data_IF_426960017834
#
_entry.id   IF_426960017834
#
_cell.length_a   1.000
_cell.length_b   1.000
_cell.length_c   1.000
_cell.angle_alpha   90.00
_cell.angle_beta   90.00
_cell.angle_gamma   90.00
#
_symmetry.space_group_name_H-M   'P 1'
#
loop_
_entity.id
_entity.type
_entity.pdbx_description
1 polymer ?
#
# COMPACT_ATOMS: atom_id res chain seq x y z
N UNK A 1 65.18 6.25 45.38
CA UNK A 1 66.13 6.05 43.74
C UNK A 1 65.94 4.90 43.55
N UNK A 2 65.02 4.19 42.42
CA UNK A 2 63.97 4.88 41.68
C UNK A 2 63.47 3.81 41.56
N UNK A 3 61.98 3.60 41.54
CA UNK A 3 60.65 2.59 40.95
C UNK A 3 60.81 2.90 39.76
N UNK A 4 60.26 1.60 38.93
CA UNK A 4 59.65 2.04 37.65
C UNK A 4 58.31 2.41 37.88
N UNK A 5 57.84 3.19 37.20
CA UNK A 5 56.38 3.19 36.48
C UNK A 5 55.98 2.20 35.46
N UNK A 6 55.14 1.97 35.84
CA UNK A 6 54.34 0.18 35.10
C UNK A 6 53.55 1.14 33.82
N UNK A 7 53.48 0.94 33.13
CA UNK A 7 53.00 1.24 31.72
C UNK A 7 50.98 0.75 32.24
N UNK A 8 50.32 1.81 32.02
CA UNK A 8 49.05 1.65 32.26
C UNK A 8 48.86 1.67 30.70
N UNK A 9 48.57 0.98 30.07
CA UNK A 9 47.40 0.65 28.69
C UNK A 9 46.08 0.97 28.89
N UNK A 10 45.38 2.03 29.02
CA UNK A 10 43.99 1.87 29.36
C UNK A 10 43.52 1.14 28.22
N UNK A 11 42.90 0.20 27.64
CA UNK A 11 42.15 -0.14 26.47
C UNK A 11 41.06 1.12 26.18
N UNK A 12 41.42 1.91 24.84
CA UNK A 12 40.72 3.11 23.85
C UNK A 12 38.90 2.44 24.10
N UNK A 13 38.36 3.15 25.13
CA UNK A 13 36.99 2.67 24.90
C UNK A 13 36.20 3.31 23.63
N UNK A 14 36.04 2.10 22.99
CA UNK A 14 35.42 2.05 21.54
C UNK A 14 34.22 2.94 21.44
N UNK A 15 34.05 3.58 21.36
CA UNK A 15 33.46 5.32 20.98
C UNK A 15 32.07 4.42 20.48
N UNK A 16 31.35 4.33 20.92
CA UNK A 16 29.54 3.70 20.26
C UNK A 16 28.99 4.69 19.53
N UNK A 17 28.72 4.31 18.23
CA UNK A 17 28.20 5.09 17.30
C UNK A 17 26.50 5.54 18.17
N UNK A 18 26.65 6.93 18.21
CA UNK A 18 24.97 7.24 18.93
C UNK A 18 23.28 7.03 18.46
N UNK A 19 22.64 6.68 19.43
CA UNK A 19 21.51 6.08 19.02
C UNK A 19 20.78 7.11 17.79
N UNK A 20 21.18 8.02 17.25
CA UNK A 20 21.01 8.83 15.94
C UNK A 20 21.48 8.58 14.44
N UNK A 21 22.63 7.80 14.59
CA UNK A 21 23.57 6.91 13.50
C UNK A 21 23.00 6.08 12.89
N UNK A 22 21.76 5.54 12.68
CA UNK A 22 21.09 4.19 12.00
C UNK A 22 19.92 4.28 11.64
N UNK A 23 19.76 4.18 10.20
CA UNK A 23 18.43 4.19 9.37
C UNK A 23 17.80 3.02 10.72
N UNK A 24 16.68 3.85 10.96
CA UNK A 24 15.53 3.13 11.89
C UNK A 24 14.28 2.75 11.78
N UNK A 25 14.00 3.17 10.66
CA UNK A 25 12.01 2.76 10.01
C UNK A 25 12.53 2.01 8.98
N UNK A 26 11.79 0.85 9.41
CA UNK A 26 11.17 -0.37 7.86
C UNK A 26 10.20 0.08 7.46
N UNK A 27 10.11 0.17 5.60
CA UNK A 27 8.84 -0.01 5.34
C UNK A 27 8.75 -1.44 4.50
N UNK A 28 8.27 -2.39 4.43
CA UNK A 28 7.41 -3.29 3.96
C UNK A 28 6.77 -3.44 2.95
N UNK A 29 6.85 -4.41 2.20
CA UNK A 29 6.25 -4.44 0.97
C UNK A 29 5.58 -6.07 0.74
N UNK A 30 4.82 -6.58 0.83
CA UNK A 30 4.41 -8.25 1.22
C UNK A 30 3.90 -8.36 0.04
N UNK A 31 4.40 -9.80 -0.67
CA UNK A 31 3.98 -10.65 -2.05
C UNK A 31 4.21 -11.66 -2.17
N UNK A 32 2.56 -12.09 -2.01
CA UNK A 32 2.73 -13.57 -2.27
C UNK A 32 3.49 -14.68 -3.27
N UNK A 33 3.82 -15.77 -2.76
CA UNK A 33 5.25 -16.63 -3.64
C UNK A 33 4.06 -17.39 -4.53
N UNK A 34 3.94 -17.33 -5.70
CA UNK A 34 2.82 -17.22 -6.48
C UNK A 34 1.92 -16.76 -7.75
N UNK A 35 2.09 -15.39 -6.55
CA UNK A 35 1.13 -14.20 -6.95
C UNK A 35 -0.49 -14.22 -6.00
N UNK A 36 -1.42 -12.94 -6.52
CA UNK A 36 -1.88 -12.29 -5.52
C UNK A 36 -1.89 -11.71 -4.50
N UNK A 37 -3.30 -11.23 -3.84
CA UNK A 37 -3.65 -10.25 -2.63
C UNK A 37 -3.35 -10.86 -1.78
N UNK A 38 -2.79 -10.59 -0.51
CA UNK A 38 -2.75 -11.27 0.81
C UNK A 38 -4.38 -11.26 0.78
N UNK A 39 -4.89 -12.11 1.50
CA UNK A 39 -6.22 -12.17 2.57
C UNK A 39 -5.95 -11.47 3.63
N UNK A 40 -7.48 -11.24 4.14
CA UNK A 40 -7.13 -10.66 5.58
C UNK A 40 -6.47 -11.39 6.50
N UNK A 41 -6.77 -12.77 6.75
CA UNK A 41 -5.85 -13.31 8.01
C UNK A 41 -4.48 -13.48 7.69
N UNK A 42 -4.08 -13.75 6.52
CA UNK A 42 -2.37 -13.79 6.22
C UNK A 42 -1.90 -11.99 6.19
N UNK A 43 -2.51 -11.45 6.08
CA UNK A 43 -2.24 -9.51 6.20
C UNK A 43 -2.03 -9.71 7.74
N UNK A 44 -3.14 -9.99 8.70
CA UNK A 44 -3.34 -9.35 10.07
C UNK A 44 -2.02 -10.85 10.84
N UNK A 45 -1.51 -11.78 10.44
CA UNK A 45 -0.78 -12.96 10.85
C UNK A 45 0.76 -12.07 10.19
N UNK A 46 1.18 -11.56 9.47
CA UNK A 46 2.55 -10.64 8.76
C UNK A 46 2.84 -9.36 9.85
N UNK A 47 2.00 -8.30 10.19
CA UNK A 47 1.16 -7.66 11.30
C UNK A 47 1.43 -7.82 12.62
N UNK A 48 1.39 -9.13 13.10
CA UNK A 48 1.27 -9.75 14.80
C UNK A 48 3.18 -10.23 14.22
N UNK A 49 3.38 -10.89 12.92
CA UNK A 49 5.01 -11.29 12.99
C UNK A 49 5.95 -9.82 13.21
N UNK A 50 5.14 -8.33 12.73
CA UNK A 50 6.19 -7.69 13.07
C UNK A 50 6.51 -7.07 14.49
N UNK A 51 4.68 -6.91 14.65
CA UNK A 51 4.33 -6.70 16.12
C UNK A 51 5.64 -7.57 17.09
N UNK A 52 6.26 -8.82 16.69
CA UNK A 52 7.33 -9.25 17.26
C UNK A 52 8.41 -9.12 17.82
N UNK A 53 8.68 -7.91 16.78
CA UNK A 53 10.02 -6.97 16.83
C UNK A 53 10.17 -5.84 17.74
N UNK A 54 8.78 -5.15 17.08
CA UNK A 54 8.59 -3.87 17.30
C UNK A 54 6.76 -3.74 18.08
N UNK A 55 6.49 -3.09 18.79
CA UNK A 55 5.29 -2.34 18.80
C UNK A 55 4.63 -1.19 17.99
N UNK A 56 5.53 -0.37 17.52
CA UNK A 56 5.47 0.42 17.09
C UNK A 56 5.27 -0.15 15.29
N UNK A 57 3.98 -0.74 14.80
CA UNK A 57 4.09 -0.91 13.39
C UNK A 57 2.61 -0.37 12.94
N UNK A 58 2.50 0.10 11.75
CA UNK A 58 1.27 0.93 11.01
C UNK A 58 1.08 0.36 9.95
N UNK A 59 0.08 -0.31 10.03
CA UNK A 59 -0.63 -0.89 8.84
C UNK A 59 -0.90 -0.25 7.44
N UNK A 60 0.01 -0.49 6.49
CA UNK A 60 -0.66 0.17 4.86
C UNK A 60 -0.82 -0.77 4.45
N UNK A 61 -2.33 -0.77 4.19
CA UNK A 61 -2.68 -1.59 3.17
C UNK A 61 -2.05 -1.33 2.04
N UNK A 62 -2.76 -1.75 0.53
CA UNK A 62 -3.00 -3.24 0.71
C UNK A 62 -1.75 -4.42 1.16
N UNK A 63 -0.86 -4.23 1.35
CA UNK A 63 0.32 -5.05 0.84
C UNK A 63 1.44 -4.53 1.52
N UNK A 64 1.65 -3.16 2.39
CA UNK A 64 2.63 -3.13 3.24
C UNK A 64 2.51 -2.71 4.40
N UNK A 65 2.98 -1.91 5.24
CA UNK A 65 3.41 -1.90 6.44
C UNK A 65 4.40 -1.26 7.03
N UNK A 66 4.49 -0.27 7.76
CA UNK A 66 5.75 0.58 8.35
C UNK A 66 5.76 0.11 10.01
N UNK A 67 7.12 -0.35 10.23
CA UNK A 67 7.92 -0.54 11.55
C UNK A 67 8.76 0.35 11.83
N UNK A 68 9.32 1.05 12.93
CA UNK A 68 10.13 1.34 13.59
C UNK A 68 10.45 0.69 14.39
N UNK A 69 11.80 0.14 14.30
CA UNK A 69 12.87 -0.64 14.72
C UNK A 69 13.65 -0.42 15.63
N UNK A 70 13.80 1.25 15.74
CA UNK A 70 14.87 1.64 16.43
C UNK A 70 15.05 1.01 17.97
N UNK A 71 14.43 1.08 18.71
CA UNK A 71 14.54 -0.12 20.16
C UNK A 71 14.33 -1.31 19.81
N UNK A 72 14.33 -1.85 18.47
CA UNK A 72 14.52 -3.47 18.54
C UNK A 72 16.17 -3.12 18.20
N UNK A 73 16.99 -2.82 17.61
CA UNK A 73 17.81 -2.98 16.82
C UNK A 73 19.27 -3.74 17.95
N UNK A 74 18.79 -2.52 19.11
CA UNK A 74 19.74 -3.04 20.43
C UNK A 74 19.62 -4.31 21.08
N UNK A 75 18.22 -4.41 21.07
CA UNK A 75 18.21 -5.97 21.26
C UNK A 75 18.14 -7.22 20.88
N UNK A 76 18.20 -7.38 19.26
CA UNK A 76 18.03 -8.02 18.52
C UNK A 76 19.82 -7.70 18.06
N UNK A 77 20.51 -6.70 18.65
CA UNK A 77 21.95 -6.80 18.15
C UNK A 77 22.63 -6.60 16.88
N UNK A 78 21.66 -6.11 15.71
CA UNK A 78 21.57 -6.07 14.79
C UNK A 78 21.21 -4.54 13.90
N UNK A 79 21.71 -4.41 12.79
CA UNK A 79 21.41 -3.00 12.33
C UNK A 79 20.34 -3.27 11.70
N UNK A 80 19.24 -2.45 10.94
CA UNK A 80 18.70 -2.25 10.10
C UNK A 80 18.29 -3.54 9.04
N UNK A 81 19.23 -3.53 7.91
CA UNK A 81 19.15 -4.30 6.76
C UNK A 81 19.34 -5.92 7.57
N UNK A 82 20.23 -6.20 9.16
CA UNK A 82 20.15 -7.36 9.37
C UNK A 82 18.95 -7.84 9.95
N UNK A 83 18.00 -6.89 10.91
CA UNK A 83 17.28 -7.14 10.81
C UNK A 83 15.90 -7.53 9.79
N UNK A 84 15.63 -6.71 8.78
CA UNK A 84 15.14 -6.33 7.78
C UNK A 84 14.90 -7.72 7.26
N UNK A 85 15.90 -8.85 7.20
CA UNK A 85 17.02 -10.22 6.70
C UNK A 85 16.17 -11.22 7.53
N UNK A 86 16.19 -11.05 8.75
CA UNK A 86 15.08 -12.17 9.68
C UNK A 86 13.89 -11.97 9.69
N UNK A 87 13.33 -10.71 9.58
CA UNK A 87 11.56 -10.47 9.04
C UNK A 87 11.67 -10.61 7.60
N UNK A 88 11.95 -11.03 6.52
CA UNK A 88 11.55 -11.61 5.20
C UNK A 88 11.83 -12.80 5.51
N UNK A 89 12.77 -13.73 6.26
CA UNK A 89 12.69 -15.15 6.18
C UNK A 89 11.51 -15.46 7.37
N UNK A 90 11.53 -15.21 8.74
CA UNK A 90 10.28 -15.59 9.20
C UNK A 90 9.09 -14.93 8.43
N UNK A 91 8.75 -13.84 7.33
CA UNK A 91 7.65 -14.06 6.80
C UNK A 91 7.84 -15.01 5.66
N UNK A 92 8.91 -15.41 4.91
CA UNK A 92 8.67 -16.48 4.02
C UNK A 92 7.97 -18.18 4.45
N UNK A 93 9.06 -18.09 5.69
CA UNK A 93 8.73 -19.55 6.56
C UNK A 93 7.87 -19.64 7.02
N UNK A 94 7.27 -18.83 7.14
CA UNK A 94 6.30 -19.13 8.34
C UNK A 94 4.38 -18.65 7.90
N UNK A 95 4.48 -17.55 6.22
CA UNK A 95 3.43 -17.51 5.71
C UNK A 95 3.27 -18.01 4.35
N UNK A 96 4.42 -17.80 3.79
CA UNK A 96 4.67 -17.90 2.21
C UNK A 96 4.86 -16.39 1.65
N UNK A 97 5.21 -15.96 2.39
CA UNK A 97 5.26 -14.36 1.70
C UNK A 97 7.04 -14.04 1.53
N UNK A 98 7.05 -13.16 0.71
CA UNK A 98 8.06 -12.42 0.49
C UNK A 98 8.26 -10.92 0.31
N UNK A 99 9.29 -10.43 0.80
CA UNK A 99 9.01 -9.47 1.30
C UNK A 99 10.06 -8.20 0.55
N UNK A 100 9.70 -7.43 -0.02
CA UNK A 100 10.45 -5.85 -0.17
C UNK A 100 10.61 -5.08 0.72
N UNK A 101 11.45 -4.86 1.05
CA UNK A 101 11.80 -3.75 2.13
C UNK A 101 12.66 -2.27 2.34
N UNK A 102 12.10 -1.52 2.35
CA UNK A 102 13.14 -0.41 2.76
C UNK A 102 13.46 0.24 3.50
N UNK A 103 14.82 0.41 4.06
CA UNK A 103 15.11 1.14 5.34
C UNK A 103 15.54 2.52 5.34
N UNK A 104 14.91 3.29 6.00
CA UNK A 104 16.11 4.88 6.27
C UNK A 104 15.64 5.65 7.33
N UNK A 105 16.34 6.40 8.06
CA UNK A 105 15.93 7.52 8.52
C UNK A 105 14.68 7.85 8.93
N UNK A 106 13.67 7.92 8.20
CA UNK A 106 12.23 8.19 8.26
C UNK A 106 11.26 7.59 7.46
N UNK A 107 9.96 7.87 7.40
CA UNK A 107 9.00 6.88 6.97
C UNK A 107 9.00 7.40 5.51
N UNK A 108 9.16 8.72 5.18
CA UNK A 108 8.81 9.28 3.60
C UNK A 108 10.08 8.07 2.89
N UNK A 109 11.33 8.24 3.29
CA UNK A 109 12.14 8.10 2.79
C UNK A 109 12.46 6.23 2.75
N UNK A 110 11.77 6.03 3.88
CA UNK A 110 11.71 4.02 3.91
C UNK A 110 10.44 4.13 2.61
N UNK A 111 9.41 4.18 2.47
CA UNK A 111 8.44 4.37 1.15
C UNK A 111 9.23 3.93 0.33
N UNK A 112 10.29 4.95 -0.30
CA UNK A 112 10.28 5.38 -1.45
C UNK A 112 11.66 4.48 -1.54
N UNK A 113 12.28 4.05 -0.41
CA UNK A 113 13.70 3.41 -0.16
C UNK A 113 12.45 1.65 -1.07
N UNK A 114 11.48 1.26 -0.07
CA UNK A 114 10.97 0.14 -0.73
C UNK A 114 10.63 0.07 -1.76
N UNK A 115 9.89 1.09 -2.52
CA UNK A 115 9.61 1.04 -3.87
C UNK A 115 10.62 0.80 -5.00
N UNK A 116 11.69 1.22 -4.32
CA UNK A 116 13.14 0.41 -5.24
C UNK A 116 13.71 -0.48 -4.91
N UNK A 117 13.14 -1.25 -3.46
CA UNK A 117 13.82 -2.30 -3.51
C UNK A 117 13.27 -3.89 -4.34
N UNK A 118 13.87 -4.77 -4.72
CA UNK A 118 13.51 -5.60 -5.66
C UNK A 118 12.65 -6.38 -4.89
N UNK A 119 12.07 -7.51 -5.16
CA UNK A 119 10.80 -8.24 -4.65
C UNK A 119 12.27 -9.25 -3.56
N UNK A 120 11.91 -9.67 -2.57
CA UNK A 120 12.98 -10.29 -2.24
C UNK A 120 14.17 -9.98 -1.47
N UNK A 121 14.31 -8.31 -1.61
CA UNK A 121 15.91 -7.69 -1.38
C UNK A 121 15.36 -6.03 -0.27
N UNK A 122 16.19 -5.91 0.11
CA UNK A 122 16.21 -4.86 1.25
C UNK A 122 17.10 -3.78 0.28
N UNK A 123 16.55 -2.75 0.81
CA UNK A 123 16.82 -1.14 -0.22
C UNK A 123 17.51 -0.79 0.94
N UNK A 124 19.03 0.26 1.70
CA UNK A 124 18.85 0.66 2.47
C UNK A 124 19.24 2.38 2.65
N UNK A 125 18.81 3.64 2.78
CA UNK A 125 19.05 4.91 2.98
C UNK A 125 20.24 4.56 3.62
N UNK A 126 21.16 5.37 3.71
CA UNK A 126 22.17 5.79 5.19
C UNK A 126 21.59 6.92 5.53
N UNK A 127 21.63 7.05 6.86
CA UNK A 127 21.57 8.38 7.22
C UNK A 127 22.78 9.21 6.51
N UNK A 128 22.09 10.19 6.66
CA UNK A 128 22.31 11.69 5.63
C UNK A 128 22.72 11.20 4.38
N UNK A 129 22.14 10.13 3.94
CA UNK A 129 22.35 9.50 2.43
C UNK A 129 21.02 10.25 1.39
N UNK A 130 19.86 11.40 2.49
CA UNK A 130 19.22 11.84 2.10
C UNK A 130 19.25 12.47 0.24
N UNK A 131 19.66 13.01 0.58
CA UNK A 131 20.18 14.62 -0.45
C UNK A 131 20.57 13.40 -1.80
N UNK A 132 21.67 12.60 -1.89
CA UNK A 132 22.18 11.70 -2.90
C UNK A 132 20.83 10.95 -3.36
N UNK A 133 19.91 10.37 -2.28
CA UNK A 133 18.97 9.06 -3.15
C UNK A 133 17.87 9.89 -3.47
N UNK A 134 17.87 11.63 -3.26
CA UNK A 134 16.69 12.50 -3.66
C UNK A 134 16.85 12.76 -5.10
N UNK A 135 18.15 13.46 -5.15
CA UNK A 135 18.78 14.45 -6.18
C UNK A 135 18.07 14.38 -7.53
N UNK A 136 18.46 13.06 -7.98
CA UNK A 136 17.58 12.66 -9.16
C UNK A 136 16.37 12.11 -10.04
N UNK A 137 15.74 11.97 -8.57
CA UNK A 137 14.62 12.28 -8.51
C UNK A 137 13.39 12.36 -9.12
N UNK A 138 12.29 12.23 -10.03
CA UNK A 138 11.59 12.72 -10.28
C UNK A 138 10.32 13.78 -9.49
N UNK A 139 10.24 14.40 -9.52
CA UNK A 139 9.05 15.14 -8.65
C UNK A 139 8.25 14.08 -8.37
N UNK A 140 7.24 13.23 -9.45
CA UNK A 140 6.54 12.13 -9.16
C UNK A 140 6.82 11.06 -8.43
N UNK A 141 7.81 10.77 -7.84
CA UNK A 141 8.39 9.98 -7.13
C UNK A 141 8.71 10.35 -5.54
N UNK A 142 8.22 11.63 -5.20
CA UNK A 142 8.30 12.00 -3.91
C UNK A 142 7.04 11.88 -3.22
N UNK A 143 7.33 10.64 -1.95
CA UNK A 143 6.35 10.85 -1.13
C UNK A 143 5.76 12.00 -0.37
N UNK A 144 4.00 11.65 -0.40
CA UNK A 144 3.17 12.43 -0.05
C UNK A 144 3.27 13.90 -0.88
N UNK A 145 3.33 13.61 -2.33
CA UNK A 145 2.86 14.74 -3.48
C UNK A 145 1.96 14.24 -4.53
N UNK A 146 0.92 14.58 -4.38
CA UNK A 146 0.14 14.44 -5.12
C UNK A 146 0.39 15.10 -6.78
N UNK A 147 -0.79 13.74 -7.29
CA UNK A 147 -0.40 13.84 -9.25
C UNK A 147 -0.80 15.63 -9.77
N UNK A 148 -1.59 16.04 -8.87
CA UNK A 148 -1.99 17.94 -9.37
C UNK A 148 -1.10 19.00 -8.81
N UNK A 149 -0.29 18.69 -7.40
CA UNK A 149 1.04 19.07 -7.51
C UNK A 149 1.93 18.96 -7.92
N UNK A 150 2.20 17.62 -8.58
CA UNK A 150 3.12 17.50 -9.49
C UNK A 150 3.44 18.27 -10.88
N UNK A 151 1.91 18.28 -11.23
CA UNK A 151 1.66 19.16 -12.89
C UNK A 151 1.83 20.37 -12.61
N UNK A 152 1.69 20.95 -11.38
CA UNK A 152 1.88 22.57 -11.52
C UNK A 152 3.52 22.58 -10.96
N UNK A 153 4.01 21.69 -10.45
CA UNK A 153 5.75 22.00 -10.30
C UNK A 153 6.45 21.48 -11.57
N UNK A 154 6.03 20.67 -12.17
CA UNK A 154 6.49 20.16 -13.86
C UNK A 154 6.42 22.10 -14.57
N UNK A 155 4.95 22.08 -14.05
CA UNK A 155 4.92 23.33 -14.97
C UNK A 155 5.67 24.52 -14.96
N UNK A 156 5.96 25.17 -13.89
CA UNK A 156 7.59 25.73 -13.58
C UNK A 156 8.84 25.20 -13.76
N UNK A 157 8.80 23.75 -14.09
CA UNK A 157 10.39 23.20 -14.19
C UNK A 157 10.80 22.66 -13.50
N UNK A 158 10.14 22.32 -12.17
CA UNK A 158 10.59 21.67 -11.30
C UNK A 158 10.20 20.12 -11.41
N UNK A 159 10.38 19.54 -11.95
CA UNK A 159 10.21 18.33 -12.48
C UNK A 159 11.36 17.30 -12.05
N UNK A 160 11.97 17.87 -10.56
CA UNK A 160 13.18 17.01 -10.24
C UNK A 160 12.91 17.23 -8.65
N UNK A 161 13.77 15.95 -7.43
CA UNK A 161 13.25 16.40 -6.32
C UNK A 161 14.50 17.47 -5.69
N UNK A 162 15.75 17.01 -6.66
CA UNK A 162 17.29 18.37 -6.38
C UNK A 162 16.70 19.42 -6.95
N UNK A 163 16.00 19.74 -8.23
CA UNK A 163 15.68 20.91 -8.00
C UNK A 163 14.36 21.77 -7.37
N UNK A 164 13.32 21.39 -6.69
CA UNK A 164 12.39 21.43 -5.69
C UNK A 164 13.50 21.72 -4.43
N UNK A 165 14.27 21.06 -4.29
CA UNK A 165 15.03 20.98 -3.15
C UNK A 165 15.97 22.51 -3.10
N UNK A 166 16.60 22.88 -4.49
CA UNK A 166 17.34 23.70 -4.56
C UNK A 166 16.50 25.35 -4.66
N UNK A 167 14.98 25.28 -5.06
CA UNK A 167 14.47 26.16 -5.52
C UNK A 167 14.12 26.72 -3.85
N UNK A 168 13.43 28.40 -4.00
CA UNK A 168 13.86 28.90 -2.29
C UNK A 168 12.42 28.55 -2.42
N UNK A 169 12.44 28.46 -0.52
CA UNK A 169 11.18 28.63 0.00
C UNK A 169 9.99 29.05 -0.43
N UNK A 170 9.82 30.86 -0.56
CA UNK A 170 8.83 31.42 -0.64
C UNK A 170 8.37 31.52 -2.01
N UNK A 171 9.32 30.66 -2.97
CA UNK A 171 8.49 30.57 -4.39
C UNK A 171 7.82 29.12 -4.68
N UNK A 172 8.14 28.32 -3.90
CA UNK A 172 7.35 26.81 -3.45
C UNK A 172 5.97 26.83 -2.70
N UNK A 173 5.77 28.20 -1.96
CA UNK A 173 4.98 28.71 -1.23
C UNK A 173 3.98 29.38 -2.06
N UNK A 174 4.59 30.51 -3.23
CA UNK A 174 3.47 30.96 -4.16
C UNK A 174 2.72 30.43 -4.99
N UNK A 175 3.47 28.82 -5.37
CA UNK A 175 2.92 28.01 -6.07
C UNK A 175 2.05 27.03 -5.51
N UNK A 176 2.14 26.46 -4.71
CA UNK A 176 1.57 25.33 -3.37
C UNK A 176 0.55 25.78 -2.51
N UNK A 177 0.85 26.98 -2.17
CA UNK A 177 0.62 27.35 -0.86
C UNK A 177 1.38 27.46 0.50
N UNK A 178 1.21 28.13 1.27
CA UNK A 178 2.05 28.55 2.31
C UNK A 178 2.90 27.26 2.87
N UNK A 179 1.37 26.43 3.45
CA UNK A 179 1.61 24.87 4.41
C UNK A 179 2.42 23.67 3.05
N UNK A 180 1.38 23.57 1.93
CA UNK A 180 2.23 22.74 1.69
C UNK A 180 3.48 22.96 0.30
N UNK A 181 3.84 24.15 0.53
CA UNK A 181 5.19 24.74 0.10
C UNK A 181 6.17 24.31 0.99
N UNK A 182 5.87 24.53 2.32
CA UNK A 182 6.83 24.31 3.40
C UNK A 182 7.37 22.96 3.59
N UNK A 183 6.03 21.98 3.43
CA UNK A 183 5.90 20.40 3.93
C UNK A 183 7.04 19.93 2.08
N UNK A 184 6.89 20.33 0.83
CA UNK A 184 7.36 20.14 -0.23
C UNK A 184 8.81 19.99 -0.09
N UNK A 185 9.35 21.79 0.81
CA UNK A 185 10.41 22.04 0.93
C UNK A 185 11.50 21.02 1.77
N UNK A 186 10.55 20.70 2.83
CA UNK A 186 10.78 20.11 3.75
C UNK A 186 11.55 18.77 3.40
N UNK A 187 10.42 17.82 2.25
CA UNK A 187 10.48 16.44 1.41
C UNK A 187 11.74 16.59 1.32
N UNK A 188 11.54 17.61 0.01
CA UNK A 188 12.66 17.63 -0.98
C UNK A 188 14.39 17.49 -0.50
N UNK A 189 14.33 17.79 0.88
CA UNK A 189 15.47 17.63 1.36
C UNK A 189 15.73 16.75 2.58
N UNK A 190 14.68 15.67 2.31
CA UNK A 190 14.87 14.52 3.02
C UNK A 190 14.12 14.47 4.71
N UNK A 191 13.26 15.63 4.93
CA UNK A 191 13.63 16.03 6.35
C UNK A 191 11.69 15.23 6.39
N UNK A 192 11.41 14.21 6.61
CA UNK A 192 10.18 14.10 7.47
C UNK A 192 9.98 13.89 8.92
N UNK A 193 8.81 14.60 9.22
CA UNK A 193 8.21 14.60 11.03
C UNK A 193 7.28 13.97 11.05
N UNK A 194 7.29 12.61 10.37
CA UNK A 194 5.92 11.88 10.44
C UNK A 194 6.50 10.65 11.36
N UNK A 195 5.70 10.45 12.43
CA UNK A 195 6.07 9.53 13.05
C UNK A 195 5.32 7.81 12.90
N UNK A 196 5.85 7.04 12.92
CA UNK A 196 4.98 5.72 12.23
C UNK A 196 4.19 5.17 13.78
N UNK A 197 2.73 5.33 12.96
CA UNK A 197 1.52 5.57 14.48
C UNK A 197 0.63 4.21 14.55
N UNK A 198 0.96 3.24 15.37
CA UNK A 198 0.23 1.92 15.72
C UNK A 198 -1.32 2.11 15.16
N UNK A 199 -1.84 1.37 14.12
CA UNK A 199 -2.84 1.46 14.05
C UNK A 199 -3.75 -0.19 13.77
N UNK A 200 -5.03 0.10 14.13
CA UNK A 200 -5.42 -1.35 13.10
C UNK A 200 -4.88 -1.81 11.76
N UNK A 201 -5.24 -2.89 11.34
CA UNK A 201 -5.78 -3.19 9.89
C UNK A 201 -6.62 -2.93 9.31
N UNK A 202 -7.00 -1.97 8.62
CA UNK A 202 -8.72 -1.43 7.99
C UNK A 202 -8.81 -3.14 7.73
N UNK A 203 -10.00 -3.34 8.09
CA UNK A 203 -10.83 -4.45 7.63
C UNK A 203 -11.12 -4.62 6.19
N UNK A 204 -10.92 -5.39 5.22
CA UNK A 204 -11.20 -5.43 4.01
C UNK A 204 -10.64 -6.41 3.05
N UNK A 205 -12.03 -6.59 2.19
CA UNK A 205 -12.61 -7.92 1.34
C UNK A 205 -11.88 -7.64 0.52
N UNK A 206 -10.99 -8.51 -0.09
CA UNK A 206 -10.36 -8.18 -1.94
C UNK A 206 -10.76 -9.50 -2.87
N UNK A 207 -10.82 -9.53 -3.97
CA UNK A 207 -11.01 -10.48 -4.36
C UNK A 207 -10.12 -10.06 -6.00
N UNK A 208 -9.54 -11.35 -6.64
CA UNK A 208 -8.94 -11.04 -7.69
C UNK A 208 -9.12 -12.06 -8.92
N UNK A 209 -8.42 -11.51 -10.12
CA UNK A 209 -8.81 -12.22 -11.29
C UNK A 209 -7.72 -12.27 -12.38
N UNK A 210 -7.06 -13.31 -12.63
CA UNK A 210 -5.88 -13.50 -13.40
C UNK A 210 -6.14 -13.98 -14.77
N UNK A 211 -5.94 -13.49 -15.91
CA UNK A 211 -6.40 -13.90 -17.30
C UNK A 211 -4.90 -14.84 -17.97
N UNK A 212 -5.36 -15.98 -18.39
CA UNK A 212 -4.29 -17.38 -18.43
C UNK A 212 -3.70 -16.58 -19.67
N UNK A 213 -3.86 -15.79 -20.60
CA UNK A 213 -3.70 -14.71 -21.55
C UNK A 213 -3.40 -13.78 -21.63
N UNK A 214 -2.64 -12.54 -21.84
CA UNK A 214 -2.62 -10.95 -21.64
C UNK A 214 -4.14 -10.57 -22.50
N UNK A 215 -4.77 -9.63 -21.80
CA UNK A 215 -6.29 -9.71 -21.97
C UNK A 215 -6.37 -7.96 -22.76
N UNK A 216 -6.80 -7.92 -23.84
CA UNK A 216 -6.94 -6.44 -24.60
C UNK A 216 -8.20 -5.94 -24.59
N UNK A 217 -9.44 -7.09 -25.21
CA UNK A 217 -10.48 -7.04 -24.93
C UNK A 217 -11.28 -6.40 -23.71
N UNK A 218 -11.39 -4.70 -23.86
CA UNK A 218 -12.33 -3.94 -23.15
C UNK A 218 -13.77 -5.42 -22.53
N UNK A 219 -14.55 -5.78 -23.27
CA UNK A 219 -15.74 -6.40 -22.59
C UNK A 219 -15.11 -7.45 -21.86
N UNK A 220 -13.81 -8.08 -21.86
CA UNK A 220 -13.34 -9.27 -21.40
C UNK A 220 -12.88 -8.71 -19.82
N UNK A 221 -12.55 -7.61 -19.72
CA UNK A 221 -12.06 -7.09 -18.76
C UNK A 221 -13.57 -6.45 -17.92
N UNK A 222 -14.67 -5.72 -18.46
CA UNK A 222 -15.41 -5.44 -17.96
C UNK A 222 -16.65 -6.67 -17.04
N UNK A 223 -16.39 -7.85 -17.84
CA UNK A 223 -16.83 -9.55 -17.62
C UNK A 223 -16.24 -9.66 -15.97
N UNK A 224 -14.67 -9.59 -16.36
CA UNK A 224 -14.14 -9.90 -14.72
C UNK A 224 -14.26 -8.74 -14.00
N UNK A 225 -14.69 -7.68 -13.91
CA UNK A 225 -15.08 -6.93 -13.23
C UNK A 225 -16.41 -7.28 -12.23
N UNK A 226 -17.09 -7.01 -13.26
CA UNK A 226 -18.72 -7.95 -12.58
C UNK A 226 -18.52 -9.00 -11.47
N UNK A 227 -17.72 -10.03 -12.52
CA UNK A 227 -17.40 -11.22 -11.63
C UNK A 227 -17.03 -11.05 -10.18
N UNK A 228 -16.42 -10.15 -10.02
CA UNK A 228 -15.10 -10.07 -8.77
C UNK A 228 -15.95 -8.63 -7.78
N UNK A 229 -16.95 -8.34 -8.41
CA UNK A 229 -17.55 -7.17 -7.72
C UNK A 229 -19.28 -8.23 -6.78
N UNK A 230 -19.67 -9.00 -7.84
CA UNK A 230 -20.57 -10.34 -7.48
C UNK A 230 -20.27 -11.04 -6.28
N UNK A 231 -18.75 -11.74 -6.58
CA UNK A 231 -17.98 -12.79 -5.27
C UNK A 231 -17.82 -11.47 -4.04
N UNK A 232 -16.84 -10.08 -4.03
CA UNK A 232 -17.47 -9.38 -3.04
C UNK A 232 -18.47 -9.35 -2.04
N UNK A 233 -19.48 -8.58 -2.84
CA UNK A 233 -20.92 -8.19 -2.59
C UNK A 233 -21.49 -9.53 -2.01
N UNK A 234 -21.78 -11.01 -2.46
CA UNK A 234 -22.42 -11.45 -1.54
C UNK A 234 -21.07 -11.82 -0.46
N UNK A 235 -19.77 -12.43 -0.63
CA UNK A 235 -19.21 -12.11 0.54
C UNK A 235 -18.90 -11.12 1.43
N UNK A 236 -19.26 -10.08 1.44
CA UNK A 236 -19.79 -8.79 2.32
C UNK A 236 -20.78 -9.15 3.13
N UNK A 237 -22.00 -9.64 2.22
CA UNK A 237 -23.27 -9.37 2.52
C UNK A 237 -23.40 -10.95 3.60
N UNK A 238 -22.70 -11.79 3.08
CA UNK A 238 -22.43 -12.85 3.97
C UNK A 238 -21.99 -12.68 5.68
N UNK A 239 -21.04 -12.16 5.71
CA UNK A 239 -20.73 -11.13 6.63
C UNK A 239 -21.33 -10.35 7.23
N UNK A 240 -22.09 -9.64 7.02
CA UNK A 240 -22.92 -8.83 7.36
C UNK A 240 -22.49 -7.48 7.07
N UNK A 241 -21.38 -7.17 6.39
CA UNK A 241 -20.79 -6.09 6.21
C UNK A 241 -21.03 -4.89 5.34
N UNK A 242 -20.78 -4.10 4.83
CA UNK A 242 -20.81 -3.15 3.73
C UNK A 242 -19.30 -2.37 3.93
N UNK A 243 -19.34 -2.20 2.55
CA UNK A 243 -18.05 -1.02 1.97
C UNK A 243 -17.86 0.66 2.14
N UNK A 244 -17.01 1.18 2.17
CA UNK A 244 -17.27 2.80 2.26
C UNK A 244 -16.36 3.07 0.38
N UNK A 245 -15.37 1.77 0.72
CA UNK A 245 -14.41 2.57 -0.27
C UNK A 245 -14.09 1.36 -1.40
N UNK A 246 -13.84 1.40 -2.54
CA UNK A 246 -13.77 0.41 -3.34
C UNK A 246 -12.30 0.90 -4.05
N UNK A 247 -11.03 -0.07 -4.39
CA UNK A 247 -9.99 -0.59 -4.63
C UNK A 247 -10.05 -0.84 -5.80
N UNK A 248 -9.27 -0.93 -7.06
CA UNK A 248 -9.13 -1.67 -8.36
C UNK A 248 -7.38 -1.39 -8.55
N UNK A 249 -6.93 -2.39 -8.68
CA UNK A 249 -5.79 -3.16 -9.18
C UNK A 249 -5.89 -3.45 -10.45
N UNK A 250 -4.86 -2.82 -11.06
CA UNK A 250 -4.84 -3.67 -12.48
C UNK A 250 -3.07 -3.83 -12.83
N UNK A 251 -3.02 -5.32 -13.14
CA UNK A 251 -1.74 -5.56 -13.18
C UNK A 251 -1.17 -5.77 -14.94
N UNK A 252 -0.39 -5.11 -15.46
CA UNK A 252 0.33 -4.99 -17.03
C UNK A 252 1.00 -6.13 -16.56
N UNK A 253 1.24 -6.96 -18.28
CA UNK A 253 1.87 -7.59 -19.02
C UNK A 253 3.44 -6.46 -19.71
N UNK A 254 4.39 -6.26 -18.98
CA UNK A 254 5.40 -5.22 -19.18
C UNK A 254 6.63 -6.77 -18.83
N UNK A 255 7.48 -6.21 -19.89
CA UNK A 255 8.39 -7.34 -20.27
C UNK A 255 9.52 -7.52 -18.72
N UNK A 256 9.12 -6.33 -17.88
CA UNK A 256 9.95 -6.37 -16.63
C UNK A 256 9.34 -7.27 -15.54
N UNK A 257 8.36 -7.49 -15.63
CA UNK A 257 7.26 -8.26 -14.79
C UNK A 257 6.78 -7.04 -14.06
N UNK A 258 5.63 -7.00 -13.54
CA UNK A 258 4.66 -6.87 -12.27
C UNK A 258 4.85 -5.46 -12.06
N UNK A 259 4.31 -4.47 -13.31
CA UNK A 259 3.16 -2.92 -12.98
C UNK A 259 2.36 -2.78 -12.85
N UNK A 260 1.61 -2.87 -11.38
CA UNK A 260 0.50 -2.98 -10.66
C UNK A 260 0.39 -1.51 -10.24
N UNK A 261 -1.39 -0.74 -11.47
CA UNK A 261 -1.53 0.80 -10.89
C UNK A 261 -2.87 0.14 -9.91
N UNK A 262 -2.60 0.98 -8.96
CA UNK A 262 -3.93 0.80 -8.14
C UNK A 262 -4.86 2.02 -7.76
N UNK A 263 -6.29 2.11 -8.30
CA UNK A 263 -6.76 3.42 -7.45
C UNK A 263 -7.85 3.76 -6.74
N UNK A 264 -8.27 4.08 -5.79
CA UNK A 264 -9.82 4.01 -4.80
C UNK A 264 -10.36 5.31 -4.69
N UNK A 265 -11.83 4.48 -4.66
CA UNK A 265 -12.50 6.04 -4.51
C UNK A 265 -13.15 5.57 -3.83
N UNK A 266 -13.88 6.68 -3.03
CA UNK A 266 -15.34 6.19 -1.40
C UNK A 266 -16.80 6.46 -2.12
N UNK A 267 -17.03 5.63 -2.05
CA UNK A 267 -18.47 5.80 -2.51
C UNK A 267 -19.39 6.76 -1.59
N UNK A 268 -20.72 7.26 -2.19
CA UNK A 268 -21.48 8.35 -1.51
C UNK A 268 -21.93 8.09 -0.44
N UNK A 269 -22.29 6.22 -0.41
CA UNK A 269 -23.20 5.68 1.16
C UNK A 269 -22.38 4.38 0.84
N UNK A 270 -21.83 3.80 1.90
CA UNK A 270 -21.51 2.60 2.29
C UNK A 270 -22.95 1.27 1.73
N UNK A 271 -22.11 0.81 0.96
CA UNK A 271 -22.81 -0.43 0.25
C UNK A 271 -21.96 -2.31 0.10
N UNK A 272 -22.86 -3.11 0.17
CA UNK A 272 -22.50 -4.23 -0.53
C UNK A 272 -23.41 -4.79 -1.69
N UNK A 273 -24.06 -3.89 -2.64
CA UNK A 273 -24.64 -3.88 -3.53
C UNK A 273 -23.35 -4.19 -4.80
N UNK A 274 -24.21 -5.47 -5.35
CA UNK A 274 -23.06 -5.73 -6.39
C UNK A 274 -22.95 -4.97 -7.82
N UNK A 275 -24.49 -4.22 -7.78
CA UNK A 275 -24.92 -3.54 -9.12
C UNK A 275 -24.05 -2.28 -9.10
N UNK A 276 -24.16 -1.28 -7.30
CA UNK A 276 -23.21 -0.58 -7.28
C UNK A 276 -22.19 -0.15 -7.17
N UNK A 277 -21.42 -1.66 -7.01
CA UNK A 277 -19.81 -2.06 -7.26
C UNK A 277 -19.20 -1.90 -8.12
N UNK A 278 -20.24 -2.87 -9.57
CA UNK A 278 -19.96 -2.88 -10.64
C UNK A 278 -20.10 -1.82 -11.26
N UNK A 279 -20.50 -0.59 -11.34
CA UNK A 279 -20.62 0.66 -11.73
C UNK A 279 -19.42 1.58 -11.01
N UNK A 280 -19.34 1.53 -10.17
CA UNK A 280 -18.03 2.10 -9.46
C UNK A 280 -16.75 1.52 -9.69
N UNK A 281 -16.63 0.32 -10.04
CA UNK A 281 -15.35 -0.60 -10.68
C UNK A 281 -15.17 -0.42 -11.79
N UNK A 282 -16.03 -0.01 -12.50
CA UNK A 282 -16.16 0.38 -14.16
C UNK A 282 -15.75 1.71 -14.26
N UNK A 283 -16.22 2.69 -13.37
CA UNK A 283 -15.55 3.94 -13.49
C UNK A 283 -14.11 4.32 -12.94
N UNK A 284 -13.57 3.59 -12.06
CA UNK A 284 -12.60 3.52 -11.20
C UNK A 284 -11.37 2.99 -12.66
N UNK A 285 -11.42 1.86 -13.29
CA UNK A 285 -11.41 1.17 -14.05
C UNK A 285 -11.15 2.05 -15.55
N UNK A 286 -12.07 2.65 -15.66
CA UNK A 286 -11.60 3.75 -16.86
C UNK A 286 -11.32 4.74 -16.90
N UNK A 287 -11.00 5.43 -15.40
CA UNK A 287 -10.41 6.31 -15.44
C UNK A 287 -8.60 6.21 -15.45
N UNK A 288 -8.12 4.92 -15.05
CA UNK A 288 -6.82 4.08 -15.88
C UNK A 288 -6.48 4.05 -17.44
N UNK A 289 -7.48 4.28 -18.07
CA UNK A 289 -7.18 5.05 -19.42
C UNK A 289 -6.39 4.21 -20.56
N UNK A 290 -6.42 3.14 -19.92
CA UNK A 290 -5.79 1.64 -21.06
C UNK A 290 -5.93 2.00 -22.35
N UNK A 291 -4.72 2.74 -22.97
CA UNK A 291 -4.45 2.35 -24.58
C UNK A 291 -4.10 1.52 -24.79
N UNK A 292 -4.34 0.88 -24.83
CA UNK A 292 -4.40 -0.74 -25.97
C UNK A 292 -3.46 -1.84 -24.87
N UNK A 293 -3.11 -0.89 -23.90
CA UNK A 293 -2.27 -1.91 -22.24
C UNK A 293 -3.03 -3.31 -22.31
N UNK A 294 -1.91 -4.47 -22.23
CA UNK A 294 -1.95 -5.88 -21.99
C UNK A 294 -2.12 -6.00 -20.09
N UNK A 295 -3.03 -6.61 -19.78
CA UNK A 295 -4.01 -6.47 -18.63
C UNK A 295 -3.34 -7.80 -18.28
N UNK A 296 -3.08 -8.33 -17.21
CA UNK A 296 -2.50 -9.84 -16.98
C UNK A 296 -3.43 -10.14 -15.79
N UNK A 297 -4.01 -9.32 -14.72
CA UNK A 297 -4.74 -9.44 -13.79
C UNK A 297 -5.08 -8.13 -13.42
N UNK A 298 -6.83 -8.65 -12.67
CA UNK A 298 -7.50 -7.44 -12.28
C UNK A 298 -7.24 -7.97 -10.44
N UNK A 299 -7.37 -7.11 -9.20
CA UNK A 299 -7.98 -7.07 -7.99
C UNK A 299 -8.97 -5.79 -7.58
N UNK A 300 -9.91 -6.30 -7.19
CA UNK A 300 -10.58 -5.05 -6.57
C UNK A 300 -10.16 -5.82 -4.68
N UNK A 301 -10.84 -4.43 -4.10
CA UNK A 301 -10.70 -4.63 -2.60
C UNK A 301 -11.92 -3.35 -1.97
N UNK A 302 -12.23 -4.05 -1.27
CA UNK A 302 -13.35 -3.23 -0.46
C UNK A 302 -13.21 -2.70 0.78
N UNK A 303 -12.72 -1.44 1.14
CA UNK A 303 -12.08 -0.82 2.32
C UNK A 303 -13.36 -0.03 3.44
N UNK A 304 -12.93 0.13 4.07
CA UNK A 304 -14.11 0.92 5.39
C UNK A 304 -14.70 0.04 5.09
N UNK A 305 -14.93 -1.30 5.78
CA UNK A 305 -15.95 -2.34 6.21
C UNK A 305 -16.55 -2.48 7.59
N UNK A 306 -17.89 -1.78 7.50
CA UNK A 306 -18.75 -1.25 8.43
C UNK A 306 -19.68 -2.64 8.84
N UNK A 307 -20.54 -2.69 10.05
CA UNK A 307 -21.61 -3.12 10.75
C UNK A 307 -22.77 -2.66 9.51
N UNK A 308 -23.34 -3.25 8.55
CA UNK A 308 -24.60 -3.25 7.52
C UNK A 308 -25.91 -2.73 8.40
N UNK A 309 -26.14 -2.99 9.58
CA UNK A 309 -27.00 -2.47 10.50
C UNK A 309 -26.86 -1.75 10.99
N UNK A 310 -25.69 -0.48 10.87
CA UNK A 310 -25.34 0.40 11.18
C UNK A 310 -25.03 0.86 10.42
N UNK A 311 -24.72 0.99 9.08
CA UNK A 311 -24.67 1.65 7.97
C UNK A 311 -26.35 3.21 7.51
N UNK A 312 -25.50 3.83 7.62
CA UNK A 312 -26.45 4.91 7.37
C UNK A 312 -27.06 5.07 5.86
N UNK A 313 -28.12 4.63 5.52
CA UNK A 313 -28.31 4.42 3.86
C UNK A 313 -29.89 5.41 3.81
N UNK A 314 -29.28 6.14 2.60
CA UNK A 314 -30.81 7.63 1.99
C UNK A 314 -31.46 6.50 1.68
N UNK A 315 -32.93 6.01 2.03
CA UNK A 315 -33.98 5.89 1.60
C UNK A 315 -34.33 6.68 0.52
N UNK A 316 -34.12 5.65 -1.03
CA UNK A 316 -35.08 6.28 -2.31
C UNK A 316 -35.71 5.64 -1.89
N UNK A 317 -36.97 6.39 -2.91
CA UNK A 317 -38.49 5.95 -3.14
C UNK A 317 -38.67 5.31 -4.55
N UNK A 318 -37.58 4.93 -5.02
CA UNK A 318 -37.28 4.29 -6.49
C UNK A 318 -37.57 2.43 -6.08
N UNK A 319 -38.57 2.48 -6.99
CA UNK A 319 -39.19 0.71 -7.03
C UNK A 319 -38.35 -0.21 -7.50
N UNK A 320 -37.17 0.18 -8.33
CA UNK A 320 -36.72 -0.35 -8.92
C UNK A 320 -35.40 -1.51 -8.29
N UNK A 321 -34.83 0.20 -7.08
CA UNK A 321 -33.72 -0.08 -6.71
C UNK A 321 -33.88 -1.40 -5.69
N UNK A 322 -35.18 -1.18 -4.85
CA UNK A 322 -35.77 -2.31 -3.99
C UNK A 322 -35.65 -3.32 -4.78
N UNK A 323 -36.51 -3.47 -5.83
CA UNK A 323 -36.67 -4.73 -6.23
C UNK A 323 -34.79 -5.42 -6.59
N UNK A 324 -34.01 -4.44 -7.11
CA UNK A 324 -32.83 -5.49 -7.15
C UNK A 324 -31.99 -6.17 -6.19
N UNK A 325 -32.17 -5.35 -5.19
CA UNK A 325 -31.61 -5.38 -3.69
C UNK A 325 -32.30 -7.31 -3.18
N UNK A 326 -33.69 -6.96 -3.22
CA UNK A 326 -34.61 -8.45 -3.30
C UNK A 326 -33.75 -9.11 -3.67
N UNK A 327 -33.83 -9.45 -5.04
CA UNK A 327 -33.12 -10.24 -5.75
C UNK A 327 -31.47 -10.50 -5.95
N UNK A 328 -31.29 -9.72 -5.12
CA UNK A 328 -29.70 -9.75 -4.70
C UNK A 328 -29.70 -11.10 -3.40
N UNK A 329 -30.86 -10.85 -2.03
CA UNK A 329 -30.78 -11.31 -0.87
C UNK A 329 -31.38 -12.66 -1.45
N UNK A 330 -32.41 -13.21 -2.83
CA UNK A 330 -32.19 -14.27 -3.07
C UNK A 330 -31.61 -15.22 -3.83
N UNK A 331 -30.99 -14.29 -4.63
CA UNK A 331 -29.63 -15.04 -5.94
C UNK A 331 -28.57 -15.46 -4.38
N UNK A 332 -28.56 -14.49 -2.99
CA UNK A 332 -27.06 -15.37 -2.71
C UNK A 332 -28.12 -16.67 -1.70
N UNK A 333 -29.05 -16.55 -1.39
CA UNK A 333 -29.69 -17.92 -0.43
C UNK A 333 -29.31 -18.56 -1.63
N UNK A 334 -30.04 -18.59 -2.50
CA UNK A 334 -29.79 -19.93 -3.61
C UNK A 334 -27.97 -20.16 -3.37
N UNK A 335 -27.26 -19.18 -3.82
CA UNK A 335 -25.72 -20.04 -4.02
C UNK A 335 -25.53 -20.67 -2.60
N UNK A 336 -26.22 -20.05 -1.42
CA UNK A 336 -25.65 -20.83 -0.09
C UNK A 336 -25.93 -22.16 -0.04
N UNK A 337 -27.33 -22.28 -0.76
CA UNK A 337 -28.03 -23.49 -0.46
C UNK A 337 -27.20 -24.37 -1.67
N UNK A 338 -27.10 -23.95 -3.06
CA UNK A 338 -26.96 -24.95 -4.71
C UNK A 338 -25.10 -24.56 -4.71
N UNK A 339 -24.74 -23.63 -4.10
CA UNK A 339 -23.32 -23.37 -4.53
C UNK A 339 -23.19 -22.03 -5.24
N UNK A 340 -22.02 -21.54 -5.91
CA UNK A 340 -21.68 -20.33 -6.81
C UNK A 340 -21.99 -19.91 -8.01
N UNK A 341 -22.48 -21.25 -8.58
CA UNK A 341 -23.07 -21.08 -9.63
C UNK A 341 -24.51 -21.35 -9.92
N UNK A 342 -25.17 -21.31 -8.93
CA UNK A 342 -26.84 -21.46 -8.96
C UNK A 342 -27.46 -20.21 -9.83
N UNK A 343 -27.08 -19.36 -9.21
CA UNK A 343 -27.46 -18.24 -9.81
C UNK A 343 -26.11 -17.03 -10.32
N UNK A 344 -26.02 -16.81 -11.71
CA UNK A 344 -25.25 -15.96 -12.03
C UNK A 344 -26.00 -14.89 -12.51
N UNK A 345 -25.40 -13.70 -13.24
CA UNK A 345 -26.12 -12.98 -13.94
C UNK A 345 -25.99 -12.69 -15.64
N UNK A 346 -27.14 -12.84 -16.30
CA UNK A 346 -26.72 -13.26 -17.94
C UNK A 346 -25.44 -13.06 -18.18
N UNK A 347 -24.84 -11.84 -18.40
CA UNK A 347 -24.01 -11.00 -18.92
C UNK A 347 -22.42 -12.05 -18.56
N UNK A 348 -22.17 -13.20 -17.30
CA UNK A 348 -21.35 -14.20 -17.38
C UNK A 348 -21.64 -16.01 -17.63
N UNK A 349 -23.24 -15.56 -17.96
CA UNK A 349 -23.06 -17.02 -18.31
C UNK A 349 -22.89 -17.71 -19.83
N UNK A 350 -22.20 -16.93 -20.60
CA UNK A 350 -21.35 -17.36 -21.55
C UNK A 350 -19.94 -17.80 -21.56
#
# INVERSE_FOLDING_TARGET
MNERPGTDERPEAEERPGVGERPGILCLRFRRVGGGPLDGGGYAGLLDLLGSFTPLVEAAPPDGALADVRGALRYFGRDAAGLAAVVRVRALALHGVDCAIGAAENPMLARMAARRAAPGTTFVVPVGGAAAFLADRPAAALDGVGAATVRTLCGYGLDSVGRIAAAPLGTLQRITGVRTGRELWERARGIDRTAVVPNAAARSVAAERTFPRDELGRERQRRALMSLTEELGARMRGEGQVCRSLAVSVRYADRTGYSTLTRSRTLREPTAHSAELTALAYRIHDSFALQRARVRGIALRAEGLGDAGRAAHQLTFDPVDERARRIEAVADRLRARFGPQAVMPGRLAA
#
